data_IF_754002210826
#
_entry.id   IF_754002210826
#
_cell.length_a   1.000
_cell.length_b   1.000
_cell.length_c   1.000
_cell.angle_alpha   90.00
_cell.angle_beta   90.00
_cell.angle_gamma   90.00
#
_symmetry.space_group_name_H-M   'P 1'
#
loop_
_entity.id
_entity.type
_entity.pdbx_description
1 polymer ?
#
# COMPACT_ATOMS: atom_id res chain seq x y z
N UNK A 1 -28.18 -42.22 14.26
CA UNK A 1 -27.84 -42.49 15.64
C UNK A 1 -26.66 -41.60 16.03
N UNK A 2 -26.20 -41.04 17.07
CA UNK A 2 -27.69 -40.29 17.88
C UNK A 2 -27.28 -38.81 18.12
N UNK A 3 -28.10 -37.81 18.00
CA UNK A 3 -27.69 -36.09 18.24
C UNK A 3 -27.05 -36.20 19.94
N UNK A 4 -26.44 -34.92 20.16
CA UNK A 4 -26.17 -34.51 21.61
C UNK A 4 -25.69 -33.15 21.57
N UNK A 5 -25.60 -32.33 21.72
CA UNK A 5 -26.55 -31.60 22.06
C UNK A 5 -26.36 -30.28 22.23
N UNK A 6 -27.12 -29.20 21.97
CA UNK A 6 -26.92 -28.13 21.81
C UNK A 6 -27.88 -27.15 22.88
N UNK A 7 -27.66 -27.25 24.32
CA UNK A 7 -28.43 -26.51 25.32
C UNK A 7 -28.03 -25.59 25.88
N UNK A 8 -28.34 -24.32 25.51
CA UNK A 8 -29.18 -23.79 26.68
C UNK A 8 -28.73 -23.72 27.50
N UNK A 9 -28.89 -22.34 28.49
CA UNK A 9 -29.00 -20.57 28.61
C UNK A 9 -28.84 -20.34 29.87
N UNK A 10 -28.36 -19.05 29.55
CA UNK A 10 -28.93 -18.20 30.52
C UNK A 10 -29.91 -16.79 29.73
N UNK A 11 -30.84 -16.99 29.26
CA UNK A 11 -31.66 -15.32 29.39
C UNK A 11 -31.53 -14.55 29.92
N UNK A 12 -31.50 -13.33 29.33
CA UNK A 12 -32.70 -12.17 29.48
C UNK A 12 -31.85 -11.48 28.86
N UNK A 13 -32.72 -10.25 28.01
CA UNK A 13 -32.45 -9.16 27.69
C UNK A 13 -31.40 -8.41 27.35
N UNK A 14 -31.23 -7.62 26.39
CA UNK A 14 -32.71 -6.93 25.31
C UNK A 14 -32.24 -6.60 23.93
N UNK A 15 -33.80 -6.46 23.60
CA UNK A 15 -33.09 -6.74 22.18
C UNK A 15 -33.23 -5.03 21.51
N UNK A 16 -32.27 -4.89 20.31
CA UNK A 16 -32.90 -3.84 19.50
C UNK A 16 -31.98 -4.46 18.12
N UNK A 17 -33.11 -4.44 16.87
CA UNK A 17 -32.61 -5.37 15.47
C UNK A 17 -31.62 -4.33 14.89
N UNK A 18 -30.54 -4.82 14.11
CA UNK A 18 -29.91 -3.95 13.03
C UNK A 18 -31.04 -3.68 12.01
N UNK A 19 -31.45 -2.47 11.56
CA UNK A 19 -31.57 -1.26 10.55
C UNK A 19 -30.99 -1.05 9.70
N UNK A 20 -30.55 -2.07 8.39
CA UNK A 20 -30.13 -1.72 7.79
C UNK A 20 -31.00 -0.85 6.67
N UNK A 21 -30.25 1.00 6.57
CA UNK A 21 -31.09 1.74 5.73
C UNK A 21 -30.14 2.96 5.29
N UNK A 22 -30.20 2.31 4.48
CA UNK A 22 -28.88 3.67 3.24
C UNK A 22 -29.81 4.44 2.91
N UNK A 23 -30.03 5.75 2.88
CA UNK A 23 -30.33 6.84 1.94
C UNK A 23 -29.66 8.32 2.92
N UNK A 24 -28.55 8.98 1.54
CA UNK A 24 -28.86 10.06 1.31
C UNK A 24 -29.11 11.02 1.76
N UNK A 25 -28.00 12.16 2.27
CA UNK A 25 -28.16 13.92 1.86
C UNK A 25 -29.47 14.24 2.62
N UNK A 26 -29.62 15.60 3.25
CA UNK A 26 -30.34 16.55 3.71
C UNK A 26 -29.76 17.06 4.74
N UNK A 27 -29.47 18.22 4.69
CA UNK A 27 -29.40 19.15 6.21
C UNK A 27 -30.82 19.39 6.88
N UNK A 28 -30.34 19.19 8.43
CA UNK A 28 -31.28 18.89 9.36
C UNK A 28 -30.69 20.19 10.14
N UNK A 29 -31.85 21.34 9.49
CA UNK A 29 -31.55 22.60 10.50
C UNK A 29 -32.23 22.42 11.91
N UNK A 30 -31.69 23.24 12.74
CA UNK A 30 -32.44 23.93 14.05
C UNK A 30 -32.75 22.96 15.15
N UNK A 31 -31.58 23.35 16.00
CA UNK A 31 -31.81 23.13 17.97
C UNK A 31 -31.15 24.67 18.07
N UNK A 32 -31.79 25.59 18.39
CA UNK A 32 -31.17 26.92 18.88
C UNK A 32 -31.57 26.74 20.61
N UNK A 33 -30.59 27.20 20.97
CA UNK A 33 -30.65 27.81 21.81
C UNK A 33 -29.11 28.44 22.10
N UNK A 34 -28.58 29.67 22.46
CA UNK A 34 -28.08 30.59 21.96
C UNK A 34 -27.01 30.41 23.23
N UNK A 35 -25.49 29.93 23.66
CA UNK A 35 -24.54 30.47 24.20
C UNK A 35 -23.33 31.11 23.82
N UNK A 36 -23.40 32.27 24.18
CA UNK A 36 -22.30 33.50 23.14
C UNK A 36 -21.28 33.05 23.57
N UNK A 37 -19.85 32.92 22.91
CA UNK A 37 -18.42 33.65 23.43
C UNK A 37 -18.08 32.48 23.66
N UNK A 38 -17.23 31.41 22.67
CA UNK A 38 -16.25 30.50 22.91
C UNK A 38 -15.73 30.05 21.99
N UNK A 39 -14.22 30.66 21.30
CA UNK A 39 -13.41 30.90 20.15
C UNK A 39 -13.56 29.40 19.34
N UNK A 40 -14.15 29.37 18.31
CA UNK A 40 -13.90 28.02 17.63
C UNK A 40 -12.35 28.36 17.24
N UNK A 41 -11.45 27.80 17.92
CA UNK A 41 -10.50 27.79 17.95
C UNK A 41 -9.87 26.90 16.60
N UNK A 42 -9.93 26.77 15.15
CA UNK A 42 -9.50 26.01 14.61
C UNK A 42 -8.71 25.19 15.08
N UNK A 43 -8.94 23.97 15.46
CA UNK A 43 -8.38 22.35 16.09
C UNK A 43 -8.31 21.61 14.33
N UNK A 44 -7.08 21.95 14.13
CA UNK A 44 -6.45 21.07 12.51
C UNK A 44 -5.39 21.15 12.40
N UNK A 45 -4.66 21.32 13.41
CA UNK A 45 -2.68 20.98 12.88
C UNK A 45 -2.47 20.25 12.30
N UNK A 46 -2.82 18.88 12.91
CA UNK A 46 -2.43 17.43 12.49
C UNK A 46 -3.04 16.56 11.34
N UNK A 47 -4.09 16.69 10.35
CA UNK A 47 -5.03 16.10 10.06
C UNK A 47 -4.24 16.94 8.40
N UNK A 48 -4.14 18.13 8.26
CA UNK A 48 -3.66 18.94 7.20
C UNK A 48 -2.39 18.71 7.02
N UNK A 49 -1.43 18.75 8.07
CA UNK A 49 0.03 18.36 7.69
C UNK A 49 0.25 17.26 7.78
N UNK A 50 -0.27 15.85 7.98
CA UNK A 50 -0.44 14.83 7.45
C UNK A 50 -0.87 14.69 5.81
N UNK A 51 -1.49 14.93 5.49
CA UNK A 51 -1.81 15.03 4.01
C UNK A 51 -0.91 15.68 3.59
N UNK A 52 -0.51 17.21 3.55
CA UNK A 52 1.05 18.02 2.46
C UNK A 52 2.01 16.74 2.59
N UNK A 53 2.26 15.99 4.19
CA UNK A 53 3.46 14.79 4.02
C UNK A 53 3.42 13.71 3.10
N UNK A 54 2.28 13.63 3.10
CA UNK A 54 1.76 12.44 2.53
C UNK A 54 1.73 12.62 0.63
N UNK A 55 1.48 13.83 0.12
CA UNK A 55 1.55 14.21 -0.93
C UNK A 55 3.03 14.34 -1.31
N UNK A 56 3.82 14.79 -0.39
CA UNK A 56 5.42 14.95 -0.24
C UNK A 56 5.68 13.93 -0.79
N UNK A 57 5.72 12.85 0.19
CA UNK A 57 6.50 11.26 0.15
C UNK A 57 6.08 10.76 -1.13
N UNK A 58 4.64 10.97 -1.29
CA UNK A 58 3.93 9.85 -3.05
C UNK A 58 4.69 10.46 -4.23
N UNK A 59 5.27 11.95 -4.20
CA UNK A 59 5.86 12.38 -5.62
C UNK A 59 7.19 11.61 -5.38
N UNK A 60 7.69 11.86 -4.42
CA UNK A 60 9.25 10.95 -4.27
C UNK A 60 9.60 9.05 -4.75
N UNK A 61 8.36 9.03 -3.96
CA UNK A 61 7.78 7.50 -4.67
C UNK A 61 7.42 7.01 -5.62
N UNK A 62 6.71 8.20 -6.19
CA UNK A 62 6.36 7.80 -7.50
C UNK A 62 7.45 7.80 -8.23
N UNK A 63 8.30 8.90 -7.93
CA UNK A 63 10.12 9.03 -9.19
C UNK A 63 10.99 7.73 -9.06
N UNK A 64 10.65 7.15 -7.54
CA UNK A 64 11.50 5.92 -7.45
C UNK A 64 11.39 4.72 -7.83
N UNK A 65 9.90 4.53 -7.70
CA UNK A 65 8.94 3.24 -8.19
C UNK A 65 9.34 3.31 -9.73
N UNK A 66 8.94 4.38 -10.46
CA UNK A 66 8.86 4.56 -12.07
C UNK A 66 10.72 4.63 -12.53
N UNK A 67 11.52 4.96 -11.95
CA UNK A 67 12.88 4.47 -12.23
C UNK A 67 13.09 2.99 -12.20
N UNK A 68 12.91 2.28 -10.89
CA UNK A 68 12.91 0.66 -10.83
C UNK A 68 12.64 0.33 -12.11
N UNK A 69 11.10 0.70 -12.32
CA UNK A 69 10.29 -0.01 -13.16
C UNK A 69 10.87 0.02 -14.61
N UNK A 70 11.50 1.47 -15.11
CA UNK A 70 11.96 1.61 -16.38
C UNK A 70 13.88 0.58 -16.55
N UNK A 71 14.37 0.88 -15.27
CA UNK A 71 15.56 -0.20 -14.82
C UNK A 71 15.36 -1.54 -15.44
N UNK A 72 14.65 -2.49 -14.90
CA UNK A 72 13.86 -3.88 -15.24
C UNK A 72 13.48 -4.00 -16.59
N UNK A 73 12.48 -2.39 -17.20
CA UNK A 73 12.21 -2.84 -18.58
C UNK A 73 13.28 -2.76 -19.47
N UNK A 74 14.27 -2.09 -19.32
CA UNK A 74 15.59 -2.03 -20.11
C UNK A 74 16.07 -3.73 -19.83
N UNK A 75 16.59 -4.08 -18.49
CA UNK A 75 17.39 -4.96 -18.40
C UNK A 75 16.01 -6.46 -19.12
N UNK A 76 15.14 -6.27 -19.04
CA UNK A 76 13.86 -7.08 -20.29
C UNK A 76 14.02 -7.03 -21.87
N UNK A 77 14.14 -5.51 -22.05
CA UNK A 77 14.79 -5.40 -23.54
C UNK A 77 16.35 -6.25 -23.74
N UNK A 78 16.79 -6.02 -22.88
CA UNK A 78 18.44 -6.95 -23.36
C UNK A 78 18.81 -8.24 -23.21
N UNK A 79 17.62 -8.61 -22.69
CA UNK A 79 17.27 -10.29 -23.00
C UNK A 79 17.10 -10.42 -24.12
N UNK A 80 16.17 -9.29 -24.72
CA UNK A 80 15.13 -9.92 -26.19
C UNK A 80 16.14 -10.16 -27.17
N UNK A 81 17.49 -9.39 -26.89
CA UNK A 81 18.27 -9.16 -27.73
C UNK A 81 19.42 -10.05 -27.59
N UNK A 82 19.59 -11.04 -26.39
CA UNK A 82 20.48 -11.71 -26.48
C UNK A 82 21.67 -11.44 -26.26
N UNK A 83 22.45 -10.19 -25.99
CA UNK A 83 23.23 -9.50 -25.14
C UNK A 83 23.97 -10.06 -23.85
N UNK A 84 24.90 -11.00 -23.84
CA UNK A 84 25.48 -11.25 -22.45
C UNK A 84 25.64 -10.06 -21.53
N UNK A 85 26.73 -9.51 -21.94
CA UNK A 85 27.45 -8.42 -21.45
C UNK A 85 26.44 -7.40 -21.24
N UNK A 86 25.50 -6.93 -21.74
CA UNK A 86 25.00 -6.07 -21.51
C UNK A 86 23.67 -5.60 -20.70
N UNK A 87 23.54 -7.54 -20.37
CA UNK A 87 22.54 -8.09 -19.24
C UNK A 87 22.88 -8.00 -17.99
N UNK A 88 23.99 -8.71 -18.26
CA UNK A 88 25.21 -8.48 -16.74
C UNK A 88 25.13 -6.85 -16.17
N UNK A 89 25.59 -6.33 -16.94
CA UNK A 89 25.85 -4.66 -16.29
C UNK A 89 24.20 -3.72 -15.92
N UNK A 90 22.89 -4.51 -16.44
CA UNK A 90 21.80 -3.90 -16.55
C UNK A 90 21.35 -4.90 -15.25
N UNK A 91 21.66 -6.06 -15.10
CA UNK A 91 21.24 -6.32 -13.93
C UNK A 91 22.08 -6.07 -12.77
N UNK A 92 22.71 -5.79 -12.70
CA UNK A 92 24.24 -4.97 -11.53
C UNK A 92 23.70 -3.50 -11.12
N UNK A 93 23.09 -3.04 -11.92
CA UNK A 93 22.38 -1.31 -11.85
C UNK A 93 21.27 -1.74 -11.68
N UNK A 94 19.99 -3.27 -11.90
CA UNK A 94 19.09 -2.92 -11.23
C UNK A 94 18.99 -3.74 -9.75
N UNK A 95 19.69 -4.69 -9.19
CA UNK A 95 20.34 -4.77 -8.18
C UNK A 95 20.18 -3.98 -7.65
N UNK A 96 21.38 -2.90 -7.43
CA UNK A 96 21.72 -2.04 -6.56
C UNK A 96 20.64 -0.93 -6.19
N UNK A 97 19.76 -0.51 -7.74
CA UNK A 97 18.79 -0.01 -7.24
C UNK A 97 17.97 -0.25 -6.10
N UNK A 98 17.62 -1.40 -6.19
CA UNK A 98 16.38 -2.56 -5.56
C UNK A 98 17.17 -2.15 -4.22
N UNK A 99 18.00 -2.38 -3.66
CA UNK A 99 18.92 -2.51 -2.17
C UNK A 99 18.64 -0.86 -1.88
N UNK A 100 19.12 -0.25 -2.89
CA UNK A 100 19.15 1.45 -2.58
C UNK A 100 17.41 2.02 -2.20
N UNK A 101 16.37 1.22 -2.75
CA UNK A 101 14.98 1.00 -2.47
C UNK A 101 14.28 0.98 -1.43
N UNK A 102 15.16 -0.58 -0.51
CA UNK A 102 15.15 -1.20 0.63
C UNK A 102 15.55 -0.02 1.66
N UNK A 103 16.66 0.66 1.88
CA UNK A 103 17.52 1.01 2.22
C UNK A 103 16.74 2.95 2.79
N UNK A 104 15.91 3.08 1.74
CA UNK A 104 14.73 4.40 1.71
C UNK A 104 13.50 4.11 2.03
N UNK A 105 13.29 2.78 2.58
CA UNK A 105 12.00 2.17 3.23
C UNK A 105 10.85 2.00 2.43
N UNK A 106 11.45 2.44 0.92
CA UNK A 106 10.04 2.10 -0.21
C UNK A 106 9.90 1.19 -0.16
N UNK A 107 10.43 -0.02 -0.40
CA UNK A 107 10.28 -1.69 -0.44
C UNK A 107 10.65 -2.40 1.02
N UNK A 108 9.84 -3.17 1.23
CA UNK A 108 9.95 -4.07 1.71
C UNK A 108 11.11 -4.90 1.68
N UNK A 109 11.87 -5.70 2.84
CA UNK A 109 12.96 -6.63 2.39
C UNK A 109 12.62 -8.04 2.06
N UNK A 110 11.54 -8.75 1.87
CA UNK A 110 10.86 -9.74 1.62
C UNK A 110 10.89 -9.04 -0.02
N UNK A 111 10.25 -7.92 -0.37
CA UNK A 111 9.65 -7.84 -1.57
C UNK A 111 10.93 -7.77 -2.69
N UNK A 112 12.01 -7.08 -2.17
CA UNK A 112 13.30 -7.10 -2.73
C UNK A 112 14.11 -7.84 -3.19
N UNK A 113 14.06 -9.22 -2.15
CA UNK A 113 14.64 -10.24 -2.23
C UNK A 113 13.94 -11.33 -3.22
N UNK A 114 12.54 -11.39 -2.90
CA UNK A 114 11.57 -12.34 -4.10
C UNK A 114 11.72 -11.07 -5.86
N UNK A 115 12.60 -10.09 -5.90
CA UNK A 115 12.73 -9.84 -6.92
C UNK A 115 14.18 -9.63 -7.52
N UNK A 116 14.89 -9.76 -6.90
CA UNK A 116 16.41 -10.35 -7.01
C UNK A 116 16.32 -11.60 -7.18
N UNK A 117 15.81 -12.45 -7.06
CA UNK A 117 15.51 -13.72 -7.03
C UNK A 117 15.17 -14.33 -8.54
N UNK A 118 13.76 -13.74 -9.23
CA UNK A 118 13.50 -13.17 -10.18
C UNK A 118 14.15 -13.17 -11.27
N UNK A 119 14.91 -12.04 -11.16
CA UNK A 119 15.97 -11.31 -12.13
C UNK A 119 17.22 -12.52 -12.10
N UNK A 120 17.95 -12.91 -11.18
CA UNK A 120 18.97 -14.25 -10.90
C UNK A 120 18.55 -14.97 -11.75
N UNK A 121 17.34 -15.52 -12.03
CA UNK A 121 16.56 -16.86 -12.47
C UNK A 121 16.78 -16.68 -13.75
N UNK A 122 16.17 -15.38 -14.34
CA UNK A 122 15.99 -15.46 -15.91
C UNK A 122 17.61 -15.13 -16.51
N UNK A 123 18.78 -14.57 -16.02
CA UNK A 123 19.73 -14.26 -16.14
C UNK A 123 20.73 -15.49 -16.40
N UNK A 124 20.35 -16.59 -15.49
CA UNK A 124 20.93 -17.71 -15.30
C UNK A 124 20.41 -18.58 -16.07
N UNK A 125 19.36 -18.68 -16.99
CA UNK A 125 18.25 -19.03 -18.17
C UNK A 125 18.72 -18.70 -19.42
N UNK A 126 19.40 -17.71 -19.15
CA UNK A 126 20.02 -17.58 -20.30
C UNK A 126 21.33 -18.13 -20.49
N UNK A 127 21.96 -18.01 -19.65
CA UNK A 127 23.54 -18.43 -19.37
C UNK A 127 23.89 -19.99 -19.48
N UNK A 128 22.42 -20.53 -19.58
CA UNK A 128 22.75 -21.81 -19.48
C UNK A 128 21.77 -22.24 -21.03
N UNK A 129 21.88 -21.85 -22.00
CA UNK A 129 21.03 -22.10 -23.08
C UNK A 129 21.91 -21.80 -24.17
#
# INVERSE_FOLDING_TARGET
MGQGGLGRSHQKAQKILPLCLHFKNGNAIVFLLAFEGGEIVAKSKTPAKRARRAEANRIRNKAQKSRLKTTIRKYEATIKEVNVDAAGDNLQQAISLIDKSVSKGIMHKNTAARRKSKLAKKFNQINAQ
#
